data_IF_701149147718
#
_entry.id   IF_701149147718
#
_cell.length_a   1.000
_cell.length_b   1.000
_cell.length_c   1.000
_cell.angle_alpha   90.00
_cell.angle_beta   90.00
_cell.angle_gamma   90.00
#
_symmetry.space_group_name_H-M   'P 1'
#
loop_
_entity.id
_entity.type
_entity.pdbx_description
1 polymer ?
#
# COMPACT_ATOMS: atom_id res chain seq x y z
N UNK A 1 61.21 -39.36 -35.86
CA UNK A 1 60.63 -37.85 -35.57
C UNK A 1 59.87 -37.55 -35.13
N UNK A 2 59.33 -37.68 -33.26
CA UNK A 2 58.27 -37.17 -33.01
C UNK A 2 58.11 -36.31 -31.78
N UNK A 3 57.71 -35.09 -32.70
CA UNK A 3 57.25 -34.07 -31.68
C UNK A 3 55.67 -34.22 -30.68
N UNK A 4 56.29 -34.71 -29.93
CA UNK A 4 55.01 -34.39 -28.67
C UNK A 4 54.42 -33.01 -28.45
N UNK A 5 53.82 -32.58 -29.09
CA UNK A 5 52.71 -31.42 -28.45
C UNK A 5 52.11 -31.42 -27.05
N UNK A 6 52.61 -31.35 -26.27
CA UNK A 6 52.29 -30.64 -25.10
C UNK A 6 51.18 -29.89 -24.56
N UNK A 7 49.72 -30.30 -24.31
CA UNK A 7 48.76 -29.18 -24.66
C UNK A 7 48.70 -28.97 -22.66
N UNK A 8 48.91 -27.52 -22.58
CA UNK A 8 48.74 -26.92 -21.62
C UNK A 8 47.16 -26.55 -21.16
N UNK A 9 46.58 -27.53 -19.99
CA UNK A 9 45.25 -26.78 -19.96
C UNK A 9 45.27 -26.08 -18.56
N UNK A 10 45.08 -24.69 -19.11
CA UNK A 10 44.67 -23.79 -17.69
C UNK A 10 43.52 -23.52 -17.38
N UNK A 11 43.49 -24.02 -16.24
CA UNK A 11 42.49 -24.34 -15.47
C UNK A 11 41.58 -23.08 -14.82
N UNK A 12 41.11 -21.87 -15.38
CA UNK A 12 40.48 -20.94 -14.72
C UNK A 12 39.58 -21.12 -13.42
N UNK A 13 40.36 -21.17 -12.50
CA UNK A 13 39.72 -21.12 -10.86
C UNK A 13 38.84 -19.94 -11.22
N UNK A 14 37.29 -20.12 -11.14
CA UNK A 14 36.45 -19.16 -10.74
C UNK A 14 36.01 -18.57 -9.68
N UNK A 15 37.29 -18.15 -8.98
CA UNK A 15 36.39 -16.94 -7.48
C UNK A 15 35.00 -16.98 -7.89
N UNK A 16 34.32 -17.29 -7.05
CA UNK A 16 33.06 -17.05 -6.58
C UNK A 16 33.16 -16.11 -5.32
N UNK A 17 33.15 -15.06 -5.45
CA UNK A 17 33.42 -14.21 -4.38
C UNK A 17 31.77 -13.94 -3.65
N UNK A 18 31.79 -14.47 -2.20
CA UNK A 18 30.16 -14.42 -1.99
C UNK A 18 29.93 -12.95 -1.95
N UNK A 19 28.42 -12.22 -2.32
CA UNK A 19 27.59 -11.40 -2.51
C UNK A 19 27.67 -11.51 -1.19
N UNK A 20 27.96 -10.31 -0.17
CA UNK A 20 27.85 -9.98 1.08
C UNK A 20 26.74 -9.50 1.25
N UNK A 21 25.93 -9.94 2.14
CA UNK A 21 24.41 -8.97 2.62
C UNK A 21 24.03 -7.89 2.56
N UNK A 22 22.81 -7.82 1.98
CA UNK A 22 23.19 -6.12 2.21
C UNK A 22 22.40 -5.76 3.81
N UNK A 23 23.00 -4.98 4.20
CA UNK A 23 23.07 -5.02 6.24
C UNK A 23 21.59 -4.03 6.03
N UNK A 24 21.31 -3.54 5.01
CA UNK A 24 19.99 -2.59 4.87
C UNK A 24 19.10 -2.83 4.12
N UNK A 25 18.81 -4.18 3.86
CA UNK A 25 17.61 -4.98 3.14
C UNK A 25 17.87 -6.64 3.39
N UNK A 26 16.47 -6.83 3.29
CA UNK A 26 16.58 -8.44 4.26
C UNK A 26 16.61 -8.70 2.38
N UNK A 27 16.82 -10.43 2.31
CA UNK A 27 16.80 -11.12 1.21
C UNK A 27 15.46 -11.15 0.55
N UNK A 28 15.47 -10.68 -0.74
CA UNK A 28 14.00 -11.21 -1.44
C UNK A 28 13.59 -12.49 -1.13
N UNK A 29 12.24 -12.52 -0.84
CA UNK A 29 11.00 -13.48 -0.40
C UNK A 29 10.37 -14.15 -1.98
N UNK A 30 11.29 -14.47 -3.07
CA UNK A 30 9.93 -14.75 -4.34
C UNK A 30 8.70 -15.54 -3.80
N UNK A 31 7.85 -14.90 -5.17
CA UNK A 31 6.40 -15.48 -4.83
C UNK A 31 6.16 -15.39 -6.50
N UNK A 32 5.46 -16.57 -7.04
CA UNK A 32 4.67 -16.22 -8.05
C UNK A 32 4.20 -15.01 -8.50
N UNK A 33 4.59 -14.02 -9.87
CA UNK A 33 4.46 -12.73 -9.77
C UNK A 33 4.64 -11.25 -9.40
N UNK A 34 5.24 -11.89 -7.97
CA UNK A 34 5.96 -11.14 -6.85
C UNK A 34 7.51 -11.46 -6.31
N UNK A 35 8.05 -10.05 -6.00
CA UNK A 35 9.15 -10.95 -5.01
C UNK A 35 8.66 -9.55 -3.75
N UNK A 36 9.58 -9.55 -3.06
CA UNK A 36 9.24 -8.52 -1.39
C UNK A 36 10.75 -8.71 -0.93
N UNK A 37 10.31 -8.00 0.10
CA UNK A 37 11.73 -7.23 1.14
C UNK A 37 11.69 -6.30 2.07
N UNK A 38 12.49 -6.71 3.28
CA UNK A 38 12.16 -5.14 4.03
C UNK A 38 13.34 -4.49 3.86
N UNK A 39 13.14 -3.09 3.73
CA UNK A 39 14.29 -2.59 3.54
C UNK A 39 14.15 -1.17 4.91
N UNK A 40 15.28 -0.78 5.42
CA UNK A 40 15.63 0.17 6.30
C UNK A 40 16.45 1.35 5.34
N UNK A 41 15.09 2.77 6.67
CA UNK A 41 15.64 4.21 6.18
C UNK A 41 17.14 4.49 6.83
N UNK A 42 17.56 3.75 7.99
CA UNK A 42 18.95 4.50 8.86
C UNK A 42 18.57 5.19 9.95
N UNK A 43 17.09 5.45 10.24
CA UNK A 43 16.61 5.88 11.28
C UNK A 43 15.98 5.41 12.04
N UNK A 44 15.99 4.27 12.49
CA UNK A 44 15.09 2.70 13.00
C UNK A 44 13.90 2.53 12.38
N UNK A 45 13.58 3.34 11.13
CA UNK A 45 12.31 2.98 10.72
C UNK A 45 12.44 1.91 9.23
N UNK A 46 11.48 0.98 8.84
CA UNK A 46 11.65 0.38 7.64
C UNK A 46 10.69 0.68 6.49
N UNK A 47 10.80 -0.10 5.46
CA UNK A 47 9.79 0.11 4.74
C UNK A 47 9.86 -1.55 3.67
N UNK A 48 8.63 -2.02 3.98
CA UNK A 48 8.14 -2.91 3.01
C UNK A 48 7.96 -2.76 1.42
N UNK A 49 8.81 -3.67 0.76
CA UNK A 49 8.76 -3.20 -0.66
C UNK A 49 8.18 -4.77 -1.18
N UNK A 50 6.90 -4.33 -2.17
CA UNK A 50 6.77 -5.43 -2.93
C UNK A 50 7.05 -4.81 -4.48
N UNK A 51 8.23 -5.63 -5.34
CA UNK A 51 8.03 -5.72 -7.11
C UNK A 51 7.33 -6.54 -7.63
N UNK A 52 6.51 -6.20 -8.53
CA UNK A 52 5.41 -7.03 -9.14
C UNK A 52 5.63 -7.22 -10.27
N UNK A 53 5.45 -8.27 -11.44
CA UNK A 53 5.53 -8.46 -12.96
C UNK A 53 4.91 -7.39 -13.45
N UNK A 54 5.30 -7.06 -14.66
CA UNK A 54 4.21 -6.39 -15.69
C UNK A 54 3.08 -7.14 -16.07
N UNK A 55 2.21 -6.46 -15.87
CA UNK A 55 0.91 -6.58 -15.63
C UNK A 55 0.19 -6.91 -14.72
N UNK A 56 0.75 -7.31 -13.33
CA UNK A 56 0.31 -7.59 -11.89
C UNK A 56 -0.52 -6.18 -11.44
N UNK A 57 -1.05 -6.57 -10.38
CA UNK A 57 -1.61 -5.76 -9.73
C UNK A 57 -1.21 -6.06 -7.83
N UNK A 58 -1.37 -6.05 -6.93
CA UNK A 58 -1.53 -5.87 -5.59
C UNK A 58 -2.57 -5.07 -4.93
N UNK A 59 -3.39 -5.51 -4.14
CA UNK A 59 -4.36 -4.49 -3.09
C UNK A 59 -4.01 -3.41 -2.26
N UNK A 60 -4.76 -2.13 -1.59
CA UNK A 60 -4.69 -1.45 -0.88
C UNK A 60 -5.44 -1.94 0.44
N UNK A 61 -5.15 -1.32 1.21
CA UNK A 61 -5.88 -1.84 2.89
C UNK A 61 -7.56 -2.25 2.77
N UNK A 62 -8.31 -1.18 1.89
CA UNK A 62 -9.35 -1.71 0.98
C UNK A 62 -9.29 -2.18 -0.42
N UNK A 63 -9.49 -3.49 -0.59
CA UNK A 63 -9.18 -3.81 -1.79
C UNK A 63 -10.39 -3.48 -3.08
N UNK A 64 -11.68 -2.68 -2.90
CA UNK A 64 -12.59 -2.57 -3.17
C UNK A 64 -13.35 -3.62 -3.82
N UNK A 65 -14.15 -3.77 -4.98
CA UNK A 65 -15.39 -4.95 -5.29
C UNK A 65 -14.47 -5.97 -5.24
N UNK A 66 -13.05 -6.15 -5.53
CA UNK A 66 -12.25 -8.04 -5.45
C UNK A 66 -10.99 -7.36 -5.57
N UNK A 67 -10.79 -8.59 -4.75
CA UNK A 67 -9.41 -8.95 -3.61
C UNK A 67 -9.41 -8.87 -2.61
N UNK A 68 -7.90 -9.07 -1.94
CA UNK A 68 -7.67 -9.60 -0.51
C UNK A 68 -6.76 -8.57 -0.23
N UNK A 69 -7.10 -7.64 0.38
CA UNK A 69 -6.09 -6.88 1.49
C UNK A 69 -4.68 -7.49 2.18
N UNK A 70 -3.87 -7.21 2.17
CA UNK A 70 -2.42 -7.77 2.91
C UNK A 70 -2.52 -7.58 4.51
N UNK A 71 -2.00 -8.66 5.22
CA UNK A 71 -1.91 -8.78 6.37
C UNK A 71 -0.85 -8.52 6.87
N UNK A 72 -0.33 -8.19 7.88
CA UNK A 72 1.18 -8.10 8.59
C UNK A 72 1.22 -8.59 10.05
N UNK A 73 2.21 -9.42 10.24
CA UNK A 73 2.21 -10.09 11.87
C UNK A 73 3.64 -9.56 12.03
N UNK A 74 4.03 -8.95 13.13
CA UNK A 74 5.06 -8.75 13.63
C UNK A 74 6.00 -9.02 14.88
N UNK A 75 4.54 -9.98 15.33
CA UNK A 75 4.86 -10.77 16.58
C UNK A 75 6.22 -11.11 16.94
N UNK A 76 7.07 -11.90 15.84
CA UNK A 76 8.55 -12.37 16.24
C UNK A 76 9.25 -11.28 16.45
N UNK A 77 9.15 -9.86 16.26
CA UNK A 77 10.59 -9.14 16.24
C UNK A 77 10.52 -8.86 17.64
N UNK A 78 12.11 -8.61 17.41
CA UNK A 78 12.23 -8.23 19.27
C UNK A 78 13.00 -6.88 19.33
N UNK A 79 12.71 -6.28 20.60
CA UNK A 79 12.77 -5.14 21.24
C UNK A 79 11.86 -3.82 20.32
N UNK A 80 10.29 -4.38 19.62
CA UNK A 80 9.66 -3.96 19.22
C UNK A 80 8.39 -3.83 20.55
N UNK A 81 8.14 -2.41 20.42
CA UNK A 81 6.96 -2.13 21.47
C UNK A 81 5.83 -1.81 20.53
N UNK A 82 6.19 -1.63 19.19
CA UNK A 82 4.85 -1.46 18.19
C UNK A 82 5.57 -1.64 16.76
N UNK A 83 4.91 -2.27 15.30
CA UNK A 83 5.06 -1.72 14.24
C UNK A 83 4.08 -1.63 13.59
N UNK A 84 3.47 -0.36 12.29
CA UNK A 84 2.40 0.08 12.58
C UNK A 84 2.73 0.04 10.49
N UNK A 85 2.53 -0.43 9.66
CA UNK A 85 1.92 -0.54 8.21
C UNK A 85 1.35 1.05 8.16
N UNK A 86 1.88 1.89 7.04
CA UNK A 86 1.43 3.07 6.46
C UNK A 86 1.06 2.50 5.36
N UNK A 87 0.07 3.10 4.53
CA UNK A 87 -0.43 2.49 3.08
C UNK A 87 -0.69 4.10 2.52
N UNK A 88 0.10 4.02 1.13
CA UNK A 88 0.58 4.79 -0.08
C UNK A 88 -1.45 4.82 -0.17
N UNK A 89 -1.21 6.19 -1.14
CA UNK A 89 -2.83 6.24 -1.64
C UNK A 89 -3.04 5.28 -2.79
N UNK A 90 -3.81 4.40 -2.89
CA UNK A 90 -4.58 3.72 -3.66
C UNK A 90 -4.41 4.31 -5.57
N UNK A 91 -4.14 3.56 -6.35
CA UNK A 91 -5.22 3.53 -7.85
C UNK A 91 -6.06 2.83 -7.97
N UNK A 92 -6.84 3.51 -8.99
CA UNK A 92 -8.51 2.65 -9.15
C UNK A 92 -8.34 1.84 -10.35
N UNK A 93 -8.03 0.83 -10.37
CA UNK A 93 -7.86 -0.74 -11.60
C UNK A 93 -9.02 -1.24 -12.28
N UNK A 94 -9.34 -0.83 -13.22
CA UNK A 94 -10.15 -1.59 -13.60
C UNK A 94 -9.96 -3.32 -14.09
N UNK A 95 -10.91 -3.59 -13.49
CA UNK A 95 -10.69 -4.85 -14.23
C UNK A 95 -11.47 -5.81 -15.10
N UNK A 96 -11.24 -7.04 -15.62
CA UNK A 96 -11.73 -7.21 -16.99
C UNK A 96 -13.01 -7.69 -16.98
N UNK A 97 -14.30 -7.50 -15.70
CA UNK A 97 -15.34 -8.49 -15.46
C UNK A 97 -16.09 -6.91 -15.25
N UNK A 98 -15.37 -6.14 -15.39
CA UNK A 98 -16.34 -4.58 -14.91
C UNK A 98 -16.03 -3.79 -13.52
N UNK A 99 -15.70 -5.15 -12.87
CA UNK A 99 -15.43 -4.65 -11.13
C UNK A 99 -14.25 -4.15 -11.10
N UNK A 100 -14.04 -3.00 -10.08
CA UNK A 100 -13.02 -2.47 -9.66
C UNK A 100 -12.00 -2.79 -8.25
N UNK A 101 -10.26 -2.88 -8.70
CA UNK A 101 -9.79 -2.97 -7.46
C UNK A 101 -9.16 -1.53 -7.37
N UNK A 102 -8.67 -0.99 -6.27
CA UNK A 102 -8.24 -0.16 -5.20
C UNK A 102 -6.40 -1.04 -4.97
N UNK A 103 -5.85 -0.09 -5.48
CA UNK A 103 -4.06 -1.30 -5.47
C UNK A 103 -3.12 -0.08 -6.04
N UNK A 104 -2.47 -1.19 -6.39
CA UNK A 104 -0.63 -0.40 -6.88
C UNK A 104 -0.47 -1.59 -7.65
N UNK A 105 0.11 -0.72 -9.32
CA UNK A 105 0.58 -1.14 -9.94
C UNK A 105 2.31 -0.88 -10.20
N UNK A 106 2.99 -2.21 -10.79
CA UNK A 106 4.48 -2.08 -10.71
C UNK A 106 5.16 -2.95 -9.54
N UNK A 107 4.78 -2.25 -8.20
CA UNK A 107 4.56 -2.14 -6.96
C UNK A 107 4.86 -1.27 -6.05
N UNK A 108 4.62 -1.79 -4.91
CA UNK A 108 4.87 -0.63 -3.74
C UNK A 108 5.47 -0.62 -2.65
N UNK A 109 6.00 0.65 -2.11
CA UNK A 109 6.87 0.27 -0.69
C UNK A 109 5.71 0.81 0.15
N UNK A 110 5.51 0.20 1.57
CA UNK A 110 4.40 -0.10 2.27
C UNK A 110 5.76 0.40 3.89
N UNK A 111 5.69 2.47 3.99
CA UNK A 111 6.65 2.92 5.20
C UNK A 111 5.79 1.71 6.28
N UNK A 112 6.94 1.29 7.27
CA UNK A 112 6.79 0.73 8.66
C UNK A 112 7.35 1.75 9.94
N UNK A 113 6.37 2.18 10.62
CA UNK A 113 6.42 2.81 11.85
C UNK A 113 7.01 2.08 13.00
N UNK A 114 8.62 2.20 13.51
CA UNK A 114 8.92 1.14 14.33
C UNK A 114 8.85 2.25 15.48
N UNK A 115 8.40 1.74 16.51
CA UNK A 115 8.57 1.97 18.05
C UNK A 115 9.59 0.64 18.74
N UNK A 116 10.68 0.97 18.99
CA UNK A 116 11.64 0.05 20.08
C UNK A 116 11.04 0.16 21.45
N UNK A 117 10.95 -0.82 22.23
CA UNK A 117 10.89 -1.08 23.46
C UNK A 117 11.82 -0.55 24.54
N UNK A 118 12.88 -0.55 24.05
CA UNK A 118 14.29 0.07 24.84
C UNK A 118 15.10 0.62 23.70
N UNK A 119 14.69 2.09 23.28
CA UNK A 119 15.88 2.28 22.31
C UNK A 119 17.23 2.27 22.75
N UNK A 120 17.66 1.93 23.76
CA UNK A 120 19.23 1.65 23.88
C UNK A 120 19.88 0.34 23.04
N UNK A 121 18.98 -0.56 23.15
CA UNK A 121 19.04 -2.02 22.28
C UNK A 121 18.92 -1.71 20.72
N UNK A 122 19.74 -2.72 20.10
CA UNK A 122 19.32 -2.96 18.87
C UNK A 122 17.58 -3.66 18.68
N UNK A 123 17.16 -3.01 17.24
CA UNK A 123 15.73 -3.88 17.08
C UNK A 123 16.40 -4.28 15.70
N UNK A 124 15.21 -5.72 15.57
CA UNK A 124 15.71 -6.66 15.03
C UNK A 124 14.10 -6.93 14.22
N UNK A 125 13.14 -6.33 13.63
CA UNK A 125 11.89 -6.41 12.91
C UNK A 125 12.17 -7.63 11.95
N UNK A 126 10.91 -8.49 12.61
CA UNK A 126 9.97 -9.63 11.80
C UNK A 126 8.71 -9.59 11.07
N UNK A 127 8.78 -9.93 9.77
CA UNK A 127 7.37 -9.26 9.17
C UNK A 127 6.73 -10.76 8.64
N UNK A 128 5.69 -11.19 9.04
CA UNK A 128 4.95 -12.30 8.32
C UNK A 128 3.80 -11.55 7.64
N UNK A 129 4.01 -11.21 6.29
CA UNK A 129 3.07 -10.81 4.91
C UNK A 129 2.29 -11.79 4.37
N UNK A 130 1.01 -11.73 4.59
CA UNK A 130 0.28 -12.36 3.46
C UNK A 130 -0.12 -11.02 2.53
N UNK A 131 -0.32 -11.18 1.32
CA UNK A 131 -0.66 -10.59 0.23
C UNK A 131 -1.00 -11.07 -0.74
N UNK A 132 -2.34 -10.51 -1.81
CA UNK A 132 -2.61 -11.66 -2.98
C UNK A 132 -2.00 -10.53 -4.36
N UNK A 133 -1.36 -11.15 -5.18
CA UNK A 133 -1.25 -11.02 -6.80
C UNK A 133 -1.76 -11.29 -7.54
N UNK A 134 -2.54 -9.96 -8.35
CA UNK A 134 -3.49 -10.78 -8.71
C UNK A 134 -3.10 -9.94 -10.71
N UNK A 135 -3.17 -10.42 -11.78
CA UNK A 135 -3.46 -10.56 -12.95
C UNK A 135 -4.61 -10.55 -14.17
N UNK A 136 -4.90 -12.11 -14.69
CA UNK A 136 -5.85 -12.64 -14.60
C UNK A 136 -6.42 -13.83 -13.76
N UNK A 137 -5.78 -14.31 -13.01
CA UNK A 137 -5.95 -14.74 -11.67
C UNK A 137 -5.50 -14.14 -10.48
N UNK A 138 -6.03 -14.26 -9.25
CA UNK A 138 -5.29 -13.74 -8.07
C UNK A 138 -4.69 -15.04 -7.29
N UNK A 139 -3.60 -14.85 -7.24
CA UNK A 139 -2.71 -15.68 -6.46
C UNK A 139 -1.88 -15.04 -5.04
N UNK A 140 -1.81 -15.73 -3.91
CA UNK A 140 -1.88 -15.95 -2.38
C UNK A 140 -0.36 -16.04 -2.58
N UNK A 141 -0.05 -14.71 -2.05
CA UNK A 141 1.81 -14.65 -2.04
C UNK A 141 1.97 -14.45 -0.61
N UNK A 142 3.21 -15.09 0.12
CA UNK A 142 3.91 -14.73 1.67
C UNK A 142 5.00 -13.98 1.17
N UNK A 143 5.61 -13.54 2.41
CA UNK A 143 6.87 -13.31 2.52
C UNK A 143 7.12 -13.31 4.16
N UNK A 144 7.98 -14.07 4.62
CA UNK A 144 8.89 -14.23 6.15
C UNK A 144 10.12 -13.57 6.22
N UNK A 145 10.09 -12.34 6.60
CA UNK A 145 11.23 -11.87 6.53
C UNK A 145 11.94 -11.37 7.57
N UNK A 146 13.11 -11.13 8.02
CA UNK A 146 13.61 -10.12 9.11
C UNK A 146 14.88 -9.48 8.81
N UNK A 147 14.65 -7.99 9.53
CA UNK A 147 16.14 -6.87 9.22
C UNK A 147 16.51 -6.33 10.66
N UNK A 148 17.76 -6.26 10.63
CA UNK A 148 17.91 -5.46 11.81
C UNK A 148 18.00 -4.39 11.10
N UNK A 149 17.78 -3.07 12.22
CA UNK A 149 17.24 -2.00 12.14
C UNK A 149 18.25 -0.84 12.18
N UNK A 150 19.47 -0.65 11.31
CA UNK A 150 20.16 0.52 11.90
C UNK A 150 19.54 1.58 12.40
N UNK A 151 20.15 2.40 13.16
CA UNK A 151 20.01 3.91 14.23
C UNK A 151 21.32 4.98 13.55
N UNK A 152 20.93 6.05 12.71
CA UNK A 152 21.90 7.26 12.63
C UNK A 152 23.32 7.08 11.66
N UNK A 153 22.65 5.97 10.67
CA UNK A 153 23.57 5.61 9.58
C UNK A 153 22.91 5.90 8.48
N UNK A 154 23.41 6.65 7.35
CA UNK A 154 22.95 6.87 5.59
C UNK A 154 22.61 5.32 5.19
N UNK A 155 21.32 4.62 4.42
CA UNK A 155 21.49 3.85 3.57
C UNK A 155 20.51 4.04 2.33
N UNK A 156 20.80 3.44 1.50
CA UNK A 156 20.44 3.50 -0.23
C UNK A 156 18.85 3.97 -0.63
N UNK A 157 17.91 2.70 0.71
CA UNK A 157 16.77 2.69 0.62
C UNK A 157 16.04 4.12 1.62
N UNK A 158 16.59 5.19 2.15
CA UNK A 158 16.39 6.36 2.39
C UNK A 158 15.12 7.22 1.78
N UNK A 159 15.86 7.55 0.44
CA UNK A 159 14.70 8.02 -0.55
C UNK A 159 13.61 7.40 -1.33
N UNK A 160 13.72 5.95 -1.02
CA UNK A 160 12.50 5.47 -1.54
C UNK A 160 11.29 5.29 -0.54
N UNK A 161 12.10 5.36 1.06
CA UNK A 161 10.98 5.19 1.97
C UNK A 161 10.13 6.71 1.85
N UNK A 162 10.98 7.33 2.32
CA UNK A 162 10.62 8.63 1.91
C UNK A 162 9.68 9.48 0.80
N UNK A 163 10.02 8.80 -0.60
CA UNK A 163 8.96 9.06 -1.46
C UNK A 163 7.70 7.99 -1.31
N UNK A 164 8.14 7.30 -0.52
CA UNK A 164 6.74 6.31 -0.22
C UNK A 164 5.57 6.85 0.72
N UNK A 165 6.68 7.40 1.58
CA UNK A 165 5.48 8.10 2.96
C UNK A 165 5.05 9.17 1.97
N UNK A 166 5.76 10.19 1.46
CA UNK A 166 5.05 11.72 0.77
C UNK A 166 3.50 11.00 -0.21
N UNK A 167 3.48 9.53 -0.39
CA UNK A 167 2.27 9.34 -1.09
C UNK A 167 1.59 8.97 0.20
N UNK A 168 1.37 8.94 1.19
CA UNK A 168 0.44 8.31 2.54
C UNK A 168 -0.71 9.63 2.60
N UNK A 169 -1.91 9.43 2.32
CA UNK A 169 -2.99 10.81 3.03
C UNK A 169 -2.68 11.72 3.96
N UNK A 170 -2.59 12.61 3.92
CA UNK A 170 -2.70 13.21 5.21
C UNK A 170 -3.96 13.63 5.33
N UNK A 171 -4.25 13.27 6.94
CA UNK A 171 -5.91 13.43 7.34
C UNK A 171 -6.05 14.81 7.83
N UNK A 172 -7.34 15.18 7.42
CA UNK A 172 -7.39 16.93 7.35
C UNK A 172 -9.23 16.47 7.53
N UNK A 173 -9.59 17.45 8.16
CA UNK A 173 -10.93 17.63 8.16
C UNK A 173 -11.86 17.95 7.36
N UNK A 174 -13.07 17.23 7.00
CA UNK A 174 -13.94 17.06 6.34
C UNK A 174 -14.24 19.13 5.52
N UNK A 175 -14.60 19.46 6.72
CA UNK A 175 -14.68 21.08 6.95
C UNK A 175 -13.85 21.82 6.28
N UNK A 176 -12.81 21.52 6.15
CA UNK A 176 -10.88 22.13 5.68
C UNK A 176 -11.17 21.74 4.50
N UNK A 177 -11.37 21.18 4.20
CA UNK A 177 -12.00 20.53 2.78
C UNK A 177 -12.86 21.01 1.79
N UNK A 178 -13.53 21.72 2.65
CA UNK A 178 -14.70 22.20 2.38
C UNK A 178 -15.70 21.15 1.59
N UNK A 179 -15.65 20.00 1.97
CA UNK A 179 -16.70 18.63 1.31
C UNK A 179 -18.40 19.36 2.06
N UNK A 180 -19.10 18.81 0.89
CA UNK A 180 -20.19 19.10 1.57
C UNK A 180 -21.08 17.88 0.77
N UNK A 181 -21.63 16.70 1.54
CA UNK A 181 -21.98 15.68 1.72
C UNK A 181 -24.00 15.79 1.71
N UNK A 182 -24.49 15.74 0.52
CA UNK A 182 -26.12 15.89 0.54
C UNK A 182 -26.34 14.17 0.26
N UNK A 183 -27.48 14.12 1.24
CA UNK A 183 -27.88 12.65 1.19
C UNK A 183 -29.63 12.70 0.21
N UNK A 184 -29.32 11.93 -0.69
CA UNK A 184 -29.95 11.91 -1.79
C UNK A 184 -31.52 10.96 -1.52
N UNK A 185 -32.31 10.44 -2.60
CA UNK A 185 -33.28 9.09 -1.77
C UNK A 185 -32.80 7.94 -1.78
N UNK A 186 -33.25 7.03 -1.29
CA UNK A 186 -32.80 6.00 -0.95
C UNK A 186 -31.59 5.84 0.07
N UNK A 187 -30.77 4.43 0.05
CA UNK A 187 -29.28 5.08 0.43
C UNK A 187 -28.14 5.80 -0.33
N UNK A 188 -28.33 6.62 -0.95
CA UNK A 188 -27.20 7.25 -1.74
C UNK A 188 -26.96 8.47 -1.34
N UNK A 189 -25.36 9.13 -1.42
CA UNK A 189 -25.21 10.47 -1.13
C UNK A 189 -24.76 11.01 -2.05
N UNK A 190 -24.42 12.10 -2.52
CA UNK A 190 -23.54 13.06 -2.98
C UNK A 190 -22.44 13.77 -2.17
N UNK A 191 -20.86 13.49 -2.45
CA UNK A 191 -19.70 14.33 -2.02
C UNK A 191 -19.13 15.11 -2.96
N UNK A 192 -19.16 16.56 -2.52
CA UNK A 192 -18.84 17.51 -3.64
C UNK A 192 -17.88 17.63 -2.87
N UNK A 193 -16.76 18.41 -3.33
CA UNK A 193 -15.55 19.23 -2.98
C UNK A 193 -14.79 20.06 -3.84
N UNK A 194 -14.53 21.07 -3.43
CA UNK A 194 -14.09 22.16 -4.85
C UNK A 194 -12.92 21.99 -5.58
N UNK A 195 -13.38 21.90 -6.74
CA UNK A 195 -12.59 21.66 -7.48
C UNK A 195 -10.80 22.11 -8.10
N UNK A 196 -10.01 21.24 -8.03
CA UNK A 196 -8.49 22.08 -8.13
C UNK A 196 -7.72 21.70 -9.69
N UNK A 197 -7.33 23.09 -10.19
CA UNK A 197 -7.41 23.18 -11.77
C UNK A 197 -6.20 22.09 -11.82
N UNK A 198 -6.67 21.80 -13.32
CA UNK A 198 -5.59 20.61 -13.94
C UNK A 198 -5.40 18.95 -13.19
N UNK A 199 -6.53 18.84 -12.22
CA UNK A 199 -5.76 17.76 -11.37
C UNK A 199 -7.54 16.92 -11.81
N UNK A 200 -7.33 15.60 -11.71
CA UNK A 200 -8.48 14.64 -11.61
C UNK A 200 -8.58 13.94 -10.38
N UNK A 201 -9.39 14.61 -9.58
CA UNK A 201 -9.58 14.02 -8.40
C UNK A 201 -10.35 11.86 -8.68
N UNK A 202 -9.96 11.22 -7.58
CA UNK A 202 -10.64 9.76 -7.47
C UNK A 202 -11.02 9.83 -5.88
N UNK A 203 -12.31 8.95 -5.78
CA UNK A 203 -12.97 9.01 -4.35
C UNK A 203 -12.66 7.70 -3.84
N UNK A 204 -12.06 7.22 -3.24
CA UNK A 204 -11.48 5.85 -2.49
C UNK A 204 -12.48 5.98 -0.69
N UNK A 205 -13.59 4.94 -0.82
CA UNK A 205 -14.35 4.76 0.99
C UNK A 205 -14.26 3.92 1.23
N UNK A 206 -13.97 4.09 2.38
CA UNK A 206 -13.83 2.58 3.95
C UNK A 206 -14.93 2.71 4.64
N UNK A 207 -16.11 2.19 4.23
CA UNK A 207 -17.07 2.10 5.21
C UNK A 207 -17.18 1.22 6.50
N UNK A 208 -18.00 1.06 7.46
CA UNK A 208 -17.95 -0.06 8.53
C UNK A 208 -18.38 -1.16 8.20
N UNK A 209 -17.74 -2.29 8.54
CA UNK A 209 -17.64 -3.70 8.87
C UNK A 209 -18.71 -3.79 8.26
N UNK A 210 -18.64 -4.86 7.02
CA UNK A 210 -19.85 -5.47 6.63
C UNK A 210 -20.78 -4.91 5.50
N UNK A 211 -20.25 -3.35 5.45
CA UNK A 211 -21.36 -2.72 5.00
C UNK A 211 -20.24 -2.77 3.18
N UNK A 212 -21.24 -2.54 1.89
CA UNK A 212 -20.75 -2.36 0.82
C UNK A 212 -21.13 -1.06 0.39
N UNK A 213 -19.83 -0.11 0.03
CA UNK A 213 -20.23 1.40 -0.55
C UNK A 213 -19.72 1.71 -1.39
N UNK A 214 -20.25 1.97 -2.57
CA UNK A 214 -19.22 2.38 -3.88
C UNK A 214 -19.48 3.92 -4.35
N UNK A 215 -18.34 4.41 -4.63
CA UNK A 215 -17.63 5.57 -4.92
C UNK A 215 -17.75 5.63 -6.26
N UNK A 216 -18.34 6.69 -7.22
CA UNK A 216 -18.11 6.89 -8.86
C UNK A 216 -17.99 8.60 -8.89
N UNK A 217 -16.93 8.82 -9.96
CA UNK A 217 -17.13 10.29 -10.22
C UNK A 217 -18.37 10.28 -10.69
N UNK A 218 -18.93 11.71 -10.69
CA UNK A 218 -19.99 12.20 -11.43
C UNK A 218 -19.26 13.69 -12.14
N UNK A 219 -20.10 13.75 -13.29
CA UNK A 219 -19.51 15.48 -13.78
C UNK A 219 -19.43 16.39 -13.02
N UNK A 220 -17.93 17.12 -13.00
CA UNK A 220 -17.97 18.54 -11.96
C UNK A 220 -19.05 19.43 -12.39
N UNK A 221 -19.91 20.21 -11.05
CA UNK A 221 -20.83 21.07 -10.91
C UNK A 221 -20.36 21.87 -10.36
N UNK A 222 -20.51 23.30 -10.92
CA UNK A 222 -19.99 24.74 -10.73
C UNK A 222 -19.00 24.95 -9.70
N UNK A 223 -17.62 24.28 -10.61
CA UNK A 223 -16.73 24.36 -9.72
C UNK A 223 -16.03 23.23 -8.75
N UNK A 224 -16.96 21.53 -8.97
CA UNK A 224 -16.58 21.21 -7.87
C UNK A 224 -16.62 20.17 -8.57
N UNK A 225 -15.65 18.95 -7.83
CA UNK A 225 -15.44 17.05 -8.22
C UNK A 225 -16.96 17.09 -7.35
N UNK A 226 -17.79 16.30 -8.08
CA UNK A 226 -18.88 15.57 -7.49
C UNK A 226 -18.35 13.62 -7.55
N UNK A 227 -19.19 12.84 -6.57
CA UNK A 227 -19.21 11.49 -6.49
C UNK A 227 -20.48 10.92 -5.80
N UNK A 228 -20.61 10.25 -6.61
CA UNK A 228 -22.06 9.34 -6.39
C UNK A 228 -21.75 8.24 -4.69
N UNK A 229 -21.94 8.39 -3.60
CA UNK A 229 -22.14 7.26 -2.67
C UNK A 229 -23.30 6.53 -3.33
N UNK A 230 -22.81 5.01 -2.88
CA UNK A 230 -23.98 4.07 -3.47
C UNK A 230 -23.90 2.85 -2.26
N UNK A 231 -25.34 3.22 -1.29
CA UNK A 231 -25.00 2.11 -0.25
C UNK A 231 -25.69 0.47 -1.56
N UNK A 232 -24.72 -0.27 -1.60
CA UNK A 232 -25.22 -1.99 -2.04
C UNK A 232 -25.64 -2.64 -0.75
N UNK A 233 -25.12 -3.00 0.17
CA UNK A 233 -25.17 -3.70 0.82
C UNK A 233 -24.95 -2.96 2.45
N UNK A 234 -25.51 -3.83 3.66
CA UNK A 234 -25.56 -2.90 5.11
C UNK A 234 -26.20 -4.20 5.88
N UNK A 235 -25.52 -4.61 7.11
CA UNK A 235 -26.30 -5.22 8.01
C UNK A 235 -27.75 -5.31 8.22
N UNK A 236 -28.45 -6.15 9.13
CA UNK A 236 -29.65 -5.69 9.24
C UNK A 236 -30.06 -4.66 10.20
N UNK A 237 -29.01 -4.86 11.42
CA UNK A 237 -28.65 -3.73 12.28
C UNK A 237 -27.97 -2.57 11.83
N UNK A 238 -27.22 -2.15 10.68
CA UNK A 238 -26.76 -1.04 10.29
C UNK A 238 -27.42 0.65 11.10
N UNK A 239 -26.75 1.03 11.85
CA UNK A 239 -27.02 2.23 12.68
C UNK A 239 -26.49 3.12 11.56
N UNK A 240 -27.37 4.16 11.71
CA UNK A 240 -26.45 5.72 11.07
C UNK A 240 -27.02 6.64 12.43
N UNK A 241 -26.25 8.00 12.40
CA UNK A 241 -25.09 8.34 10.94
C UNK A 241 -24.14 7.18 11.18
N UNK A 242 -23.88 6.86 10.15
CA UNK A 242 -22.43 5.80 10.31
C UNK A 242 -21.23 6.47 9.59
N UNK A 243 -20.06 6.50 10.12
CA UNK A 243 -18.91 7.32 9.75
C UNK A 243 -18.37 6.05 8.83
N UNK A 244 -17.53 7.19 7.39
CA UNK A 244 -16.94 6.46 6.71
C UNK A 244 -15.84 7.17 6.51
N UNK A 245 -14.69 6.12 6.02
CA UNK A 245 -13.08 7.15 6.06
C UNK A 245 -13.20 7.30 4.22
N UNK A 246 -12.93 8.36 3.94
CA UNK A 246 -12.72 8.94 2.65
C UNK A 246 -11.16 9.36 2.21
N UNK A 247 -10.58 8.48 1.50
CA UNK A 247 -9.23 8.99 1.11
C UNK A 247 -9.62 9.88 -0.51
N UNK A 248 -9.19 10.81 -1.01
CA UNK A 248 -9.20 11.49 -1.51
C UNK A 248 -7.79 11.78 -2.45
N UNK A 249 -7.54 11.24 -3.80
CA UNK A 249 -6.22 11.22 -4.62
C UNK A 249 -6.43 12.13 -5.90
N UNK A 250 -5.32 12.76 -6.28
CA UNK A 250 -4.95 13.70 -6.87
C UNK A 250 -5.15 14.87 -7.28
N UNK A 251 -4.56 15.70 -7.73
CA UNK A 251 -4.06 17.34 -6.80
C UNK A 251 -3.07 17.38 -6.59
N UNK A 252 -2.71 18.03 -5.57
CA UNK A 252 -1.33 18.45 -4.79
C UNK A 252 -0.99 17.38 -3.58
N UNK A 253 -2.00 16.43 -3.54
CA UNK A 253 -1.49 15.09 -3.15
C UNK A 253 -2.78 14.34 -2.77
N UNK A 254 -2.53 13.63 -1.40
CA UNK A 254 -3.66 13.06 -0.96
C UNK A 254 -4.13 13.07 0.03
N UNK A 255 -5.20 12.93 0.53
CA UNK A 255 -5.81 13.46 1.58
C UNK A 255 -7.01 12.15 2.18
N UNK A 256 -7.34 12.46 3.49
CA UNK A 256 -7.86 10.89 4.04
C UNK A 256 -8.54 12.19 5.43
N UNK A 257 -10.09 12.13 5.45
CA UNK A 257 -10.81 12.01 6.04
C UNK A 257 -12.46 11.67 6.27
N UNK A 258 -12.82 11.76 7.60
CA UNK A 258 -14.03 11.22 8.08
C UNK A 258 -15.21 11.73 7.54
N UNK A 259 -16.27 11.21 6.79
CA UNK A 259 -17.54 11.54 6.92
C UNK A 259 -18.59 10.74 7.24
N UNK A 260 -19.97 11.60 7.45
CA UNK A 260 -21.11 10.91 8.02
C UNK A 260 -21.75 10.58 7.51
N UNK A 261 -22.61 9.50 7.13
CA UNK A 261 -23.60 9.31 6.18
C UNK A 261 -24.87 9.16 6.93
N UNK A 262 -25.57 9.91 6.60
CA UNK A 262 -27.19 10.05 6.97
C UNK A 262 -27.92 9.97 6.03
N UNK A 263 -29.05 8.98 6.45
CA UNK A 263 -30.11 8.42 4.88
C UNK A 263 -30.92 10.03 5.12
N UNK A 264 -31.67 10.37 3.76
CA UNK A 264 -32.36 11.47 3.32
C UNK A 264 -33.38 10.94 4.55
N UNK A 265 -34.06 12.14 5.40
CA UNK A 265 -35.55 11.73 6.15
C UNK A 265 -36.78 12.02 5.63
#
# INVERSE_FOLDING_TARGET
MNERMAVLALALLALSTPALADPFASNWAPSLKSEARLIADGSGQAGFQIELSPGSITYWRDPGDAGVPPTFDFSRSTNVASAEVDFPAPGRIAESDGSEAFGYQRGVVFPIRVQAADPSRPVTLALDANYAVCEKICLPARAALELNLPKGVATPYAAEIDSARRLIPKREDAAALGIELTALQGRNWRLCLPAESGARRDLFVEPPAGWWLTAKSQEAEAGRDCFALVLRQAPADAAFPAEVRATITGGEGAVETKVKLSPKS
#
